data_IF_329491362370
#
_entry.id   IF_329491362370
#
_cell.length_a   1.000
_cell.length_b   1.000
_cell.length_c   1.000
_cell.angle_alpha   90.00
_cell.angle_beta   90.00
_cell.angle_gamma   90.00
#
_symmetry.space_group_name_H-M   'P 1'
#
loop_
_entity.id
_entity.type
_entity.pdbx_description
1 polymer ?
#
# COMPACT_ATOMS: atom_id res chain seq x y z
N UNK A 1 -3.28 -22.42 -23.38
CA UNK A 1 -2.68 -24.00 -24.04
C UNK A 1 -2.02 -25.96 -23.26
N UNK A 2 -2.57 -26.46 -22.86
CA UNK A 2 -1.84 -27.38 -22.54
C UNK A 2 -0.78 -28.36 -22.50
N UNK A 3 0.23 -28.30 -22.32
CA UNK A 3 1.81 -28.98 -23.07
C UNK A 3 1.29 -30.54 -23.56
N UNK A 4 1.31 -31.24 -24.74
CA UNK A 4 0.99 -32.46 -24.85
C UNK A 4 1.45 -33.49 -24.38
N UNK A 5 1.39 -34.76 -23.87
CA UNK A 5 2.49 -35.31 -23.24
C UNK A 5 3.66 -36.00 -24.24
N UNK A 6 3.61 -35.61 -25.11
CA UNK A 6 4.69 -35.94 -25.73
C UNK A 6 5.91 -34.61 -25.67
N UNK A 7 5.67 -33.81 -25.38
CA UNK A 7 6.29 -32.45 -25.46
C UNK A 7 6.83 -32.32 -24.25
N UNK A 8 5.79 -33.16 -22.55
CA UNK A 8 6.27 -32.97 -21.64
C UNK A 8 7.38 -34.13 -21.28
N UNK A 9 7.45 -35.02 -21.99
CA UNK A 9 8.30 -36.57 -22.11
C UNK A 9 10.01 -35.86 -22.64
N UNK A 10 9.38 -34.94 -23.93
CA UNK A 10 10.89 -34.50 -24.62
C UNK A 10 11.55 -33.53 -23.54
N UNK A 11 10.62 -32.09 -22.97
CA UNK A 11 11.18 -31.62 -21.87
C UNK A 11 12.07 -31.96 -20.77
N UNK A 12 11.21 -33.48 -20.11
CA UNK A 12 12.04 -34.13 -19.89
C UNK A 12 13.14 -35.05 -19.50
N UNK A 13 13.20 -35.47 -20.50
CA UNK A 13 14.56 -35.87 -21.31
C UNK A 13 15.77 -34.60 -22.00
N UNK A 14 15.21 -33.70 -22.16
CA UNK A 14 16.29 -32.69 -22.39
C UNK A 14 16.91 -32.11 -21.46
N UNK A 15 15.96 -31.46 -20.05
CA UNK A 15 16.04 -31.33 -18.93
C UNK A 15 17.33 -31.91 -18.16
N UNK A 16 16.40 -33.36 -18.56
CA UNK A 16 17.39 -34.28 -17.29
C UNK A 16 16.21 -34.64 -16.14
N UNK A 17 15.55 -34.64 -16.14
CA UNK A 17 14.65 -35.04 -14.79
C UNK A 17 13.40 -35.44 -15.42
N UNK A 18 12.53 -35.85 -14.17
CA UNK A 18 11.24 -36.74 -14.30
C UNK A 18 10.23 -36.02 -14.91
N UNK A 19 9.45 -36.74 -15.76
CA UNK A 19 8.66 -36.34 -16.55
C UNK A 19 7.44 -35.13 -15.12
N UNK A 20 7.23 -36.01 -14.25
CA UNK A 20 6.53 -35.34 -12.80
C UNK A 20 7.11 -34.20 -12.89
N UNK A 21 8.05 -33.88 -12.83
CA UNK A 21 9.09 -32.36 -12.43
C UNK A 21 8.71 -31.33 -13.66
N UNK A 22 7.77 -31.84 -14.87
CA UNK A 22 7.71 -30.81 -15.76
C UNK A 22 6.44 -30.20 -15.83
N UNK A 23 6.34 -29.04 -14.40
CA UNK A 23 5.51 -28.38 -13.84
C UNK A 23 4.67 -27.42 -15.16
N UNK A 24 3.43 -27.49 -15.98
CA UNK A 24 3.01 -26.62 -16.44
C UNK A 24 2.52 -25.01 -15.67
N UNK A 25 2.82 -23.81 -16.05
CA UNK A 25 1.80 -22.71 -15.73
C UNK A 25 1.16 -21.91 -16.43
N UNK A 26 -0.21 -22.37 -16.63
CA UNK A 26 -1.17 -21.93 -17.53
C UNK A 26 -1.69 -20.26 -17.49
N UNK A 27 -1.80 -19.95 -18.14
CA UNK A 27 -2.86 -18.57 -18.32
C UNK A 27 -3.96 -18.38 -17.34
N UNK A 28 -4.23 -18.12 -16.08
CA UNK A 28 -4.94 -17.93 -15.08
C UNK A 28 -6.11 -16.68 -15.59
N UNK A 29 -7.66 -17.14 -15.15
CA UNK A 29 -8.20 -16.14 -15.39
C UNK A 29 -8.48 -14.99 -13.89
N UNK A 30 -7.90 -15.61 -13.28
CA UNK A 30 -7.39 -14.70 -11.62
C UNK A 30 -5.90 -15.10 -11.05
N UNK A 31 -5.06 -14.15 -10.81
CA UNK A 31 -3.37 -14.48 -10.67
C UNK A 31 -3.69 -15.42 -9.20
N UNK A 32 -4.49 -15.21 -8.14
CA UNK A 32 -4.94 -15.96 -7.10
C UNK A 32 -4.89 -17.43 -7.33
N UNK A 33 -5.22 -18.04 -8.45
CA UNK A 33 -5.79 -19.12 -8.39
C UNK A 33 -4.50 -20.19 -9.11
N UNK A 34 -3.51 -19.50 -9.50
CA UNK A 34 -2.02 -19.90 -10.28
C UNK A 34 -1.42 -20.75 -9.20
N UNK A 35 -1.35 -20.66 -7.35
CA UNK A 35 -1.40 -21.89 -6.72
C UNK A 35 -1.83 -22.83 -7.06
N UNK A 36 -3.47 -22.79 -6.94
CA UNK A 36 -3.85 -24.19 -6.98
C UNK A 36 -3.33 -24.94 -8.32
N UNK A 37 -3.21 -24.11 -9.44
CA UNK A 37 -3.19 -25.00 -10.86
C UNK A 37 -1.71 -25.21 -10.32
N UNK A 38 -0.79 -24.44 -10.14
CA UNK A 38 0.62 -25.62 -9.96
C UNK A 38 0.28 -26.56 -8.62
N UNK A 39 -0.57 -26.65 -7.14
CA UNK A 39 -0.94 -27.65 -6.49
C UNK A 39 -1.64 -28.60 -7.41
N UNK A 40 -2.69 -28.38 -8.98
CA UNK A 40 -3.21 -29.49 -9.09
C UNK A 40 -2.48 -30.32 -9.71
N UNK A 41 -1.38 -29.56 -10.99
CA UNK A 41 0.03 -30.06 -11.21
C UNK A 41 1.15 -31.03 -10.63
N UNK A 42 1.06 -31.03 -9.58
CA UNK A 42 1.84 -31.57 -8.55
C UNK A 42 2.92 -30.76 -7.97
N UNK A 43 2.90 -29.86 -8.35
CA UNK A 43 4.22 -28.98 -7.98
C UNK A 43 5.04 -28.92 -6.39
N UNK A 44 3.56 -28.80 -5.50
CA UNK A 44 4.21 -28.98 -3.79
C UNK A 44 4.42 -29.91 -3.32
N UNK A 45 4.26 -31.55 -4.06
CA UNK A 45 5.15 -33.13 -3.63
C UNK A 45 6.12 -32.97 -4.35
N UNK A 46 6.16 -32.41 -6.06
CA UNK A 46 7.50 -32.78 -6.48
C UNK A 46 8.69 -32.06 -5.87
N UNK A 47 8.46 -30.30 -5.21
CA UNK A 47 9.34 -29.72 -4.49
C UNK A 47 9.47 -30.94 -3.28
N UNK A 48 8.79 -30.69 -2.01
CA UNK A 48 8.85 -31.90 -0.86
C UNK A 48 9.99 -33.16 -1.41
N UNK A 49 9.49 -33.90 -2.20
CA UNK A 49 10.33 -35.14 -3.02
C UNK A 49 11.37 -34.59 -3.18
N UNK A 50 11.66 -33.89 -3.87
CA UNK A 50 13.21 -33.31 -4.03
C UNK A 50 14.14 -32.63 -2.87
N UNK A 51 13.31 -32.15 -1.62
CA UNK A 51 13.95 -32.04 -0.50
C UNK A 51 14.03 -32.75 0.28
N UNK A 52 13.51 -34.19 0.00
CA UNK A 52 13.57 -35.08 1.05
C UNK A 52 12.62 -34.26 2.37
N UNK A 53 11.51 -33.61 2.23
CA UNK A 53 10.96 -33.40 3.31
C UNK A 53 9.54 -34.40 3.27
N UNK A 54 8.83 -34.48 4.41
CA UNK A 54 7.19 -35.19 4.19
C UNK A 54 5.89 -34.38 3.23
N UNK A 55 5.10 -34.62 2.59
CA UNK A 55 4.43 -34.35 2.12
C UNK A 55 3.28 -34.57 2.70
N UNK A 56 2.09 -33.50 2.73
CA UNK A 56 1.15 -33.45 3.11
C UNK A 56 -0.21 -32.92 1.98
N UNK A 57 -1.49 -33.39 2.20
CA UNK A 57 -2.40 -33.27 1.59
C UNK A 57 -2.79 -31.57 1.73
N UNK A 58 -2.37 -30.34 1.00
CA UNK A 58 -2.75 -28.75 2.26
C UNK A 58 -4.30 -29.33 1.65
N UNK A 59 -4.64 -28.32 2.91
CA UNK A 59 -6.06 -27.93 2.92
C UNK A 59 -6.13 -26.16 1.98
N UNK A 60 -6.61 -26.21 1.31
CA UNK A 60 -7.22 -25.19 0.26
C UNK A 60 -8.26 -24.25 0.66
N UNK A 61 -9.08 -24.99 1.12
CA UNK A 61 -10.90 -24.61 1.02
C UNK A 61 -10.82 -22.81 1.60
N UNK A 62 -9.63 -22.55 2.02
CA UNK A 62 -10.05 -21.26 2.57
C UNK A 62 -9.79 -19.95 1.10
N UNK A 63 -8.70 -20.90 0.53
CA UNK A 63 -8.10 -19.84 -0.45
C UNK A 63 -9.17 -20.36 -1.84
N UNK A 64 -9.70 -21.53 -2.35
CA UNK A 64 -10.99 -21.82 -2.79
C UNK A 64 -12.14 -20.72 -2.93
N UNK A 65 -12.34 -20.65 -1.57
CA UNK A 65 -13.41 -20.13 -1.54
C UNK A 65 -13.27 -18.34 -1.57
N UNK A 66 -12.27 -17.76 -1.24
CA UNK A 66 -11.69 -16.85 -1.69
C UNK A 66 -11.31 -15.94 -2.96
N UNK A 67 -11.19 -17.67 -4.19
CA UNK A 67 -10.81 -17.00 -5.35
C UNK A 67 -12.51 -16.48 -6.09
N UNK A 68 -13.51 -18.10 -5.28
CA UNK A 68 -14.94 -18.32 -5.76
C UNK A 68 -15.18 -17.06 -5.81
N UNK A 69 -15.37 -16.15 -4.67
CA UNK A 69 -15.80 -14.83 -3.96
C UNK A 69 -15.35 -13.77 -5.27
N UNK A 70 -13.68 -13.80 -5.15
CA UNK A 70 -13.30 -12.95 -6.46
C UNK A 70 -14.21 -12.69 -7.09
N UNK A 71 -13.94 -14.35 -7.89
CA UNK A 71 -15.17 -14.49 -9.21
C UNK A 71 -16.88 -14.32 -9.37
N UNK A 72 -17.31 -13.89 -8.50
CA UNK A 72 -18.72 -13.17 -8.17
C UNK A 72 -18.62 -11.36 -8.52
N UNK A 73 -17.59 -11.35 -7.93
CA UNK A 73 -17.80 -9.71 -7.77
C UNK A 73 -18.00 -9.11 -9.11
N UNK A 74 -19.43 -7.83 -8.78
CA UNK A 74 -19.64 -7.14 -10.02
C UNK A 74 -18.82 -6.09 -10.84
N UNK A 75 -18.31 -6.42 -11.40
CA UNK A 75 -17.64 -5.54 -12.88
C UNK A 75 -17.81 -4.18 -12.90
N UNK A 76 -19.36 -4.09 -12.95
CA UNK A 76 -19.68 -3.00 -13.24
C UNK A 76 -20.31 -1.66 -12.18
N UNK A 77 -19.60 -2.67 -10.49
CA UNK A 77 -20.16 -1.39 -9.75
C UNK A 77 -18.71 -1.23 -9.10
N UNK A 78 -17.91 0.27 -9.41
CA UNK A 78 -16.57 0.35 -8.87
C UNK A 78 -16.63 1.24 -7.91
N UNK A 79 -15.74 1.11 -6.74
CA UNK A 79 -14.90 2.30 -5.67
C UNK A 79 -14.06 2.90 -6.79
N UNK A 80 -13.79 3.92 -6.69
CA UNK A 80 -13.13 4.64 -7.58
C UNK A 80 -11.83 5.33 -6.37
N UNK A 81 -11.00 4.68 -5.98
CA UNK A 81 -9.78 5.24 -5.26
C UNK A 81 -8.32 5.48 -6.43
N UNK A 82 -8.16 7.01 -5.75
CA UNK A 82 -7.19 7.40 -6.46
C UNK A 82 -5.66 7.15 -5.41
N UNK A 83 -4.39 6.76 -6.13
CA UNK A 83 -3.04 7.02 -5.24
C UNK A 83 -2.55 8.40 -5.76
N UNK A 84 -2.36 9.52 -5.03
CA UNK A 84 -1.92 10.48 -5.42
C UNK A 84 0.00 10.33 -4.63
N UNK A 85 0.54 10.44 -5.70
CA UNK A 85 1.89 10.01 -5.66
C UNK A 85 2.87 10.99 -6.72
N UNK A 86 4.02 10.78 -6.78
CA UNK A 86 4.82 11.32 -7.52
C UNK A 86 5.91 10.20 -8.28
N UNK A 87 5.38 8.96 -7.64
CA UNK A 87 6.22 7.87 -8.71
C UNK A 87 5.50 7.15 -9.90
N UNK A 88 4.07 7.55 -10.08
CA UNK A 88 2.64 6.91 -10.48
C UNK A 88 3.51 6.58 -12.02
N UNK A 89 3.85 7.34 -12.51
CA UNK A 89 4.70 6.79 -14.08
C UNK A 89 5.44 5.09 -13.94
N UNK A 90 5.91 4.46 -12.72
CA UNK A 90 6.35 3.70 -12.38
C UNK A 90 5.13 2.22 -11.95
N UNK A 91 4.38 1.75 -11.85
CA UNK A 91 3.42 0.92 -11.27
C UNK A 91 3.69 -0.11 -10.16
N UNK A 92 5.42 0.02 -10.67
CA UNK A 92 5.41 -1.22 -9.56
C UNK A 92 5.99 -0.51 -8.12
N UNK A 93 6.00 0.84 -8.19
CA UNK A 93 6.51 1.69 -7.04
C UNK A 93 5.50 1.70 -5.87
N UNK A 94 3.96 1.18 -6.57
CA UNK A 94 3.02 1.45 -5.40
C UNK A 94 2.21 0.12 -5.40
N UNK A 95 2.49 -1.22 -5.99
CA UNK A 95 2.01 -2.24 -5.84
C UNK A 95 1.79 -2.57 -4.85
N UNK A 96 2.48 -2.96 -3.84
CA UNK A 96 1.82 -3.24 -2.06
C UNK A 96 0.50 -2.38 -1.93
N UNK A 97 0.32 -1.23 -2.37
CA UNK A 97 -0.83 -0.27 -1.88
C UNK A 97 -1.81 -0.74 -2.83
N UNK A 98 -1.55 -0.92 -4.09
CA UNK A 98 -2.43 -1.32 -5.44
C UNK A 98 -2.93 -2.67 -4.80
N UNK A 99 -2.36 -3.93 -4.65
CA UNK A 99 -2.70 -5.27 -4.06
C UNK A 99 -3.98 -4.99 -2.88
N UNK A 100 -2.80 -4.19 -1.67
CA UNK A 100 -4.08 -3.84 -0.74
C UNK A 100 -5.24 -3.50 -0.58
N UNK A 101 -5.29 -2.25 -1.97
CA UNK A 101 -6.91 -2.19 -2.34
C UNK A 101 -7.52 -3.07 -3.07
N UNK A 102 -7.10 -3.86 -3.93
CA UNK A 102 -7.44 -4.78 -4.34
C UNK A 102 -8.00 -6.14 -3.27
N UNK A 103 -7.20 -6.16 -2.28
CA UNK A 103 -7.35 -6.98 -1.30
C UNK A 103 -8.56 -6.79 0.04
N UNK A 104 -8.48 -5.39 -0.18
CA UNK A 104 -9.87 -4.85 0.98
C UNK A 104 -11.32 -4.71 -0.54
N UNK A 105 -10.62 -5.08 -1.79
CA UNK A 105 -11.80 -5.25 -2.55
C UNK A 105 -12.21 -5.81 -2.58
N UNK A 106 -11.99 -7.18 -2.53
CA UNK A 106 -12.31 -8.30 -2.59
C UNK A 106 -12.79 -9.20 -0.80
N UNK A 107 -13.01 -8.28 0.23
CA UNK A 107 -12.96 -8.40 1.28
C UNK A 107 -14.58 -7.66 1.99
N UNK A 108 -14.60 -6.81 0.64
CA UNK A 108 -16.08 -5.95 0.81
C UNK A 108 -16.86 -5.93 -0.37
N UNK A 109 -16.52 -7.21 -0.91
CA UNK A 109 -17.47 -7.44 -2.39
C UNK A 109 -17.68 -6.70 -3.16
N UNK A 110 -16.56 -5.53 -3.77
CA UNK A 110 -16.55 -4.26 -4.87
C UNK A 110 -15.34 -4.85 -5.32
N UNK A 111 -15.48 -3.91 -7.01
CA UNK A 111 -14.50 -3.99 -7.66
C UNK A 111 -13.83 -2.41 -6.99
N UNK A 112 -12.76 -2.70 -7.43
CA UNK A 112 -11.62 -1.23 -6.84
C UNK A 112 -11.10 -1.03 -8.88
N UNK A 113 -11.58 0.38 -8.70
CA UNK A 113 -11.03 1.24 -10.36
C UNK A 113 -9.75 2.23 -9.30
N UNK A 114 -8.55 1.65 -9.52
CA UNK A 114 -7.15 2.31 -8.94
C UNK A 114 -6.70 2.99 -10.08
N UNK A 115 -7.08 5.07 -9.59
CA UNK A 115 -6.42 5.93 -10.82
C UNK A 115 -4.81 6.06 -10.15
N UNK A 116 -4.06 6.12 -10.51
CA UNK A 116 -2.58 6.86 -10.65
C UNK A 116 -2.59 8.41 -10.99
N UNK A 117 -2.30 9.54 -10.22
CA UNK A 117 -2.33 10.85 -10.37
C UNK A 117 -1.05 11.46 -9.75
N UNK A 118 -0.17 11.73 -10.80
CA UNK A 118 0.74 12.43 -10.59
C UNK A 118 0.62 14.27 -9.91
N UNK A 119 1.27 13.77 -8.25
CA UNK A 119 0.95 14.74 -7.69
C UNK A 119 1.33 15.96 -8.18
N UNK A 120 2.53 16.46 -9.00
CA UNK A 120 2.99 17.59 -9.33
C UNK A 120 1.84 18.16 -10.29
N UNK A 121 0.80 17.35 -10.61
CA UNK A 121 -0.15 18.12 -11.80
C UNK A 121 -1.67 18.17 -10.60
N UNK A 122 -1.47 18.62 -9.50
CA UNK A 122 -2.34 18.66 -8.70
C UNK A 122 -1.91 20.71 -8.16
N UNK A 123 -2.60 21.41 -8.69
CA UNK A 123 -3.03 22.43 -7.99
C UNK A 123 -4.03 22.51 -7.88
N UNK A 124 -4.00 24.06 -7.40
CA UNK A 124 -5.69 24.67 -6.66
C UNK A 124 -7.10 24.68 -8.25
N UNK A 125 -6.55 24.96 -8.96
CA UNK A 125 -7.04 25.01 -10.38
C UNK A 125 -7.58 23.76 -10.64
N UNK A 126 -6.69 22.40 -10.28
CA UNK A 126 -6.90 21.06 -11.23
C UNK A 126 -7.49 20.38 -10.56
N UNK A 127 -7.37 20.64 -9.06
CA UNK A 127 -7.49 19.77 -8.04
C UNK A 127 -9.60 19.49 -8.29
N UNK A 128 -10.17 20.08 -8.51
CA UNK A 128 -11.50 19.76 -8.62
C UNK A 128 -11.68 18.50 -9.67
N UNK A 129 -10.79 18.98 -11.18
CA UNK A 129 -11.26 18.73 -12.38
C UNK A 129 -10.82 17.18 -12.10
N UNK A 130 -9.79 16.88 -11.27
CA UNK A 130 -9.26 15.74 -10.88
C UNK A 130 -9.73 14.42 -9.78
N UNK A 131 -9.94 15.36 -8.51
CA UNK A 131 -10.66 14.57 -7.67
C UNK A 131 -11.62 14.65 -7.48
N UNK A 132 -12.49 15.15 -8.05
CA UNK A 132 -14.29 15.34 -7.88
C UNK A 132 -15.04 14.24 -8.20
N UNK A 133 -14.28 13.04 -8.65
CA UNK A 133 -15.17 11.78 -9.21
C UNK A 133 -14.53 10.60 -8.46
N UNK A 134 -13.88 10.84 -7.13
CA UNK A 134 -13.02 9.94 -6.31
C UNK A 134 -13.86 9.22 -5.01
N UNK A 135 -14.01 8.15 -5.01
CA UNK A 135 -14.53 7.76 -3.92
C UNK A 135 -13.73 8.01 -2.45
N UNK A 136 -12.20 7.86 -2.79
CA UNK A 136 -11.58 7.95 -1.77
C UNK A 136 -10.14 8.05 -2.26
N UNK A 137 -9.07 8.52 -1.33
CA UNK A 137 -7.81 9.20 -2.06
C UNK A 137 -6.69 8.17 -0.91
N UNK A 138 -5.81 7.80 -1.69
CA UNK A 138 -4.76 7.56 -0.69
C UNK A 138 -3.21 8.28 -1.14
N UNK A 139 -2.43 8.93 -0.23
CA UNK A 139 -1.41 9.48 -0.55
C UNK A 139 -0.42 8.91 0.30
N UNK A 140 0.50 8.17 -1.07
CA UNK A 140 1.37 6.96 -0.45
C UNK A 140 2.51 8.01 0.34
N UNK A 141 3.84 7.13 1.00
CA UNK A 141 4.96 7.73 1.15
C UNK A 141 5.87 8.11 -0.17
N UNK A 142 7.25 8.63 0.14
CA UNK A 142 8.26 9.07 -0.69
C UNK A 142 9.02 9.83 -0.19
N UNK A 143 10.40 10.07 -1.29
CA UNK A 143 11.23 11.12 -0.11
C UNK A 143 11.32 11.89 -1.20
N UNK A 144 11.96 13.41 -0.69
CA UNK A 144 12.43 14.66 -1.36
C UNK A 144 11.11 16.03 -1.54
N UNK A 145 11.31 16.82 -1.90
CA UNK A 145 10.48 17.59 -2.14
C UNK A 145 9.40 18.15 -2.58
N UNK A 146 9.70 17.23 -4.38
CA UNK A 146 8.86 16.91 -5.61
C UNK A 146 7.71 16.63 -5.43
N UNK A 147 6.87 17.35 -5.92
CA UNK A 147 5.11 16.93 -5.44
C UNK A 147 4.65 16.99 -4.63
N UNK A 148 5.01 18.04 -3.14
CA UNK A 148 4.84 17.76 -1.83
C UNK A 148 3.40 18.55 -1.83
N UNK A 149 3.44 20.10 -2.66
CA UNK A 149 2.24 21.07 -2.66
C UNK A 149 1.23 20.40 -3.32
N UNK A 150 1.24 19.71 -4.03
CA UNK A 150 0.11 18.91 -4.92
C UNK A 150 -0.33 18.16 -3.93
N UNK A 151 0.58 17.05 -3.03
CA UNK A 151 -0.53 16.95 -2.05
C UNK A 151 -1.07 16.99 -1.44
N UNK A 152 -0.65 18.46 -0.34
CA UNK A 152 -1.01 19.21 0.35
C UNK A 152 -2.77 19.67 -0.23
N UNK A 153 -2.18 20.47 -1.56
CA UNK A 153 -3.46 20.34 -2.15
C UNK A 153 -4.45 19.48 -2.16
N UNK A 154 -4.18 18.06 -2.22
CA UNK A 154 -5.17 17.03 -2.85
C UNK A 154 -5.65 16.89 -0.92
N UNK A 155 -5.01 16.58 -0.23
CA UNK A 155 -5.24 16.34 1.05
C UNK A 155 -6.50 17.30 1.34
N UNK A 156 -6.23 18.71 1.16
CA UNK A 156 -7.23 19.87 1.41
C UNK A 156 -8.56 19.78 0.54
N UNK A 157 -8.54 18.93 -0.77
CA UNK A 157 -9.37 18.93 -1.12
C UNK A 157 -10.46 17.61 -0.51
N UNK A 158 -9.85 16.66 -0.29
CA UNK A 158 -10.13 15.64 0.38
C UNK A 158 -11.64 16.15 1.30
N UNK A 159 -10.35 16.99 2.70
CA UNK A 159 -10.88 17.47 3.55
C UNK A 159 -12.20 18.28 3.60
N UNK A 160 -12.27 19.13 2.56
CA UNK A 160 -13.05 19.89 2.50
C UNK A 160 -14.28 19.14 1.48
N UNK A 161 -13.79 18.47 0.71
CA UNK A 161 -15.33 17.34 0.09
C UNK A 161 -15.52 16.58 1.10
N UNK A 162 -14.99 16.33 1.98
CA UNK A 162 -15.34 14.58 3.03
C UNK A 162 -15.34 13.97 2.05
N UNK A 163 -14.44 13.41 1.54
CA UNK A 163 -13.80 12.26 0.37
C UNK A 163 -12.48 11.55 1.63
N UNK A 164 -12.79 10.28 1.41
CA UNK A 164 -12.33 9.20 2.39
C UNK A 164 -10.47 9.19 2.19
N UNK A 165 -9.91 9.87 3.10
CA UNK A 165 -8.20 9.98 3.11
C UNK A 165 -7.27 9.01 3.90
N UNK A 166 -6.27 8.37 3.42
CA UNK A 166 -5.72 8.02 4.00
C UNK A 166 -3.83 8.46 3.17
N UNK A 167 -3.52 9.01 4.33
CA UNK A 167 -2.04 9.27 4.00
C UNK A 167 -1.12 8.19 4.98
N UNK A 168 0.24 7.34 3.93
CA UNK A 168 0.96 6.83 4.34
C UNK A 168 2.58 7.41 4.27
N UNK A 169 2.93 7.01 5.72
CA UNK A 169 4.44 7.87 5.61
C UNK A 169 4.38 9.36 5.71
N UNK A 170 5.02 9.89 4.27
CA UNK A 170 5.44 11.42 4.24
C UNK A 170 3.86 11.77 3.42
N UNK A 171 3.03 11.03 2.99
CA UNK A 171 1.36 11.40 3.14
C UNK A 171 0.66 11.86 4.42
N UNK A 172 0.55 11.36 5.32
CA UNK A 172 0.04 11.42 6.75
C UNK A 172 1.19 12.90 7.51
N UNK A 173 2.21 12.75 7.25
CA UNK A 173 3.17 14.08 7.29
C UNK A 173 2.77 15.30 6.46
N UNK A 174 2.23 15.00 5.09
CA UNK A 174 1.60 16.19 4.15
C UNK A 174 0.42 16.36 4.86
N UNK A 175 -1.08 15.49 5.69
CA UNK A 175 -1.69 15.83 6.03
C UNK A 175 -1.29 16.47 7.68
N UNK A 176 -0.72 16.67 8.28
CA UNK A 176 0.01 17.40 9.51
C UNK A 176 0.62 18.83 9.18
N UNK A 177 0.98 18.87 8.07
CA UNK A 177 1.34 20.28 7.07
C UNK A 177 0.31 21.06 6.58
N UNK A 178 -0.48 20.23 6.00
CA UNK A 178 -2.17 20.83 5.29
C UNK A 178 -2.90 21.28 6.81
N UNK A 179 -3.01 20.87 7.62
CA UNK A 179 -4.31 20.97 8.60
C UNK A 179 -3.70 21.80 9.09
N UNK A 180 -2.16 22.00 9.84
CA UNK A 180 -1.51 23.43 10.23
C UNK A 180 -1.97 24.88 9.58
N UNK A 181 -1.00 24.27 8.38
CA UNK A 181 -1.84 25.71 7.13
C UNK A 181 -3.02 26.41 6.96
N UNK A 182 -3.85 25.06 7.04
CA UNK A 182 -5.38 25.80 6.46
C UNK A 182 -6.17 25.40 7.21
N UNK A 183 -5.85 24.63 8.42
CA UNK A 183 -7.12 24.62 9.62
C UNK A 183 -6.37 25.66 10.66
N UNK A 184 -5.50 25.50 11.11
CA UNK A 184 -5.04 26.39 12.17
C UNK A 184 -4.41 27.65 11.85
N UNK A 185 -4.43 28.08 10.41
CA UNK A 185 -3.57 29.30 10.38
C UNK A 185 -2.42 29.64 10.53
N UNK A 186 -1.43 28.31 10.31
CA UNK A 186 0.01 28.75 10.70
C UNK A 186 0.63 28.45 9.28
N UNK A 187 0.34 29.94 8.92
CA UNK A 187 0.92 29.62 7.25
C UNK A 187 2.26 29.04 6.95
N UNK A 188 3.31 29.55 7.90
CA UNK A 188 4.77 28.85 7.69
C UNK A 188 4.97 27.27 7.92
N UNK A 189 4.21 26.71 8.57
CA UNK A 189 4.54 24.91 8.67
C UNK A 189 4.84 24.39 7.67
N UNK A 190 5.92 23.28 7.95
CA UNK A 190 5.89 22.52 7.58
C UNK A 190 7.30 21.56 7.76
N UNK A 191 7.49 20.56 7.12
CA UNK A 191 8.26 19.57 7.45
C UNK A 191 9.82 20.15 7.35
N UNK A 192 10.65 19.91 8.65
CA UNK A 192 12.07 20.48 8.42
C UNK A 192 12.78 19.74 7.87
N UNK A 193 12.59 18.30 6.84
CA UNK A 193 13.08 17.89 5.96
C UNK A 193 13.22 18.69 4.61
N UNK A 194 11.98 19.51 4.54
CA UNK A 194 11.43 20.41 3.26
C UNK A 194 12.29 21.85 3.25
N UNK A 195 12.38 22.13 4.18
CA UNK A 195 12.61 23.66 5.13
C UNK A 195 12.83 23.88 6.19
N UNK A 196 14.01 23.47 6.31
CA UNK A 196 14.75 23.71 7.98
C UNK A 196 15.16 25.25 8.57
N UNK A 197 14.23 26.05 7.75
CA UNK A 197 14.13 27.40 8.10
C UNK A 197 12.68 27.65 8.65
N UNK A 198 11.82 26.75 8.77
CA UNK A 198 9.95 27.02 8.79
C UNK A 198 10.30 27.49 10.14
N UNK A 199 9.65 28.36 10.45
CA UNK A 199 9.00 28.90 11.56
C UNK A 199 8.05 27.78 12.83
N UNK A 200 7.23 26.71 11.95
CA UNK A 200 6.31 26.11 12.39
C UNK A 200 6.73 24.60 11.95
N UNK A 201 7.57 24.13 12.38
CA UNK A 201 8.50 22.50 12.39
C UNK A 201 7.55 21.34 12.97
N UNK A 202 6.21 21.37 12.52
CA UNK A 202 5.28 20.37 12.76
C UNK A 202 5.43 18.73 12.58
N UNK A 203 6.58 19.21 11.63
CA UNK A 203 7.27 17.27 11.11
C UNK A 203 8.85 17.78 11.27
N UNK A 204 9.22 16.88 12.33
CA UNK A 204 10.91 17.21 12.63
C UNK A 204 11.46 16.19 12.77
N UNK A 205 13.12 16.11 12.66
CA UNK A 205 13.71 15.23 12.34
C UNK A 205 13.96 14.50 13.69
N UNK A 206 13.95 13.14 13.90
CA UNK A 206 13.76 12.77 15.45
C UNK A 206 15.32 12.38 15.89
N UNK A 207 15.03 12.83 17.60
CA UNK A 207 16.33 12.87 18.12
C UNK A 207 17.40 11.85 17.90
N UNK A 208 17.08 10.39 17.57
CA UNK A 208 18.12 8.92 17.43
C UNK A 208 18.75 9.02 15.78
N UNK A 209 18.10 10.47 15.49
CA UNK A 209 18.19 10.46 14.07
C UNK A 209 19.55 11.33 13.84
N UNK A 210 19.23 12.50 14.49
CA UNK A 210 20.32 13.83 14.32
C UNK A 210 21.58 13.50 14.45
N UNK A 211 21.99 12.07 14.95
CA UNK A 211 23.58 11.97 15.33
C UNK A 211 24.38 10.79 14.44
N UNK A 212 23.47 10.18 13.47
CA UNK A 212 23.83 9.72 12.15
C UNK A 212 24.47 10.11 11.30
N UNK A 213 24.87 10.09 10.87
CA UNK A 213 26.39 10.28 9.83
C UNK A 213 26.27 9.66 8.75
N UNK A 214 26.13 8.06 8.37
CA UNK A 214 26.26 7.48 7.75
C UNK A 214 24.83 6.64 7.54
N UNK A 215 23.66 7.21 6.10
CA UNK A 215 22.88 6.74 5.84
C UNK A 215 22.35 5.85 5.72
N UNK A 216 23.04 4.94 5.15
CA UNK A 216 21.99 3.64 4.51
C UNK A 216 21.96 2.30 5.33
N UNK A 217 20.39 2.41 5.24
CA UNK A 217 20.03 1.17 6.26
C UNK A 217 19.34 1.69 7.21
N UNK A 218 19.79 3.02 7.46
CA UNK A 218 19.60 3.58 8.90
C UNK A 218 18.09 3.96 9.44
N UNK A 219 16.99 4.04 8.13
CA UNK A 219 15.78 4.62 8.15
C UNK A 219 14.72 3.25 8.70
N UNK A 220 15.58 2.31 8.79
CA UNK A 220 14.69 0.54 9.42
C UNK A 220 14.97 1.28 10.51
N UNK A 221 13.36 1.81 11.25
CA UNK A 221 13.71 1.26 12.27
C UNK A 221 12.96 0.09 13.49
N UNK A 222 12.31 -0.65 12.40
CA UNK A 222 11.88 -1.85 13.03
C UNK A 222 10.40 -1.70 13.46
N UNK A 223 10.04 -2.83 14.09
CA UNK A 223 8.47 -2.32 14.52
C UNK A 223 8.48 -1.67 15.94
N UNK A 224 7.08 -1.05 16.16
CA UNK A 224 7.00 -0.27 17.12
C UNK A 224 5.68 -0.02 17.52
N UNK A 225 4.92 -0.49 19.14
CA UNK A 225 4.16 -0.67 19.52
C UNK A 225 3.38 0.77 18.95
N UNK A 226 1.77 0.38 18.96
CA UNK A 226 0.85 1.76 19.11
C UNK A 226 -0.07 1.28 19.40
N UNK A 227 -0.48 2.31 20.20
CA UNK A 227 -1.73 2.36 21.41
C UNK A 227 -2.83 2.73 20.75
N UNK A 228 -3.60 2.07 20.44
CA UNK A 228 -4.85 3.34 19.35
C UNK A 228 -6.04 3.40 20.47
N UNK A 229 -6.74 4.31 20.12
CA UNK A 229 -7.65 4.99 21.31
C UNK A 229 -8.97 4.45 20.92
N UNK A 230 -9.43 4.16 22.73
CA UNK A 230 -10.94 3.17 21.98
C UNK A 230 -12.10 4.46 21.82
N UNK A 231 -12.72 3.47 21.08
CA UNK A 231 -13.28 3.75 20.07
C UNK A 231 -13.16 4.67 18.58
N UNK A 232 -11.87 4.33 18.41
CA UNK A 232 -11.63 5.53 17.16
C UNK A 232 -12.00 4.67 16.10
N UNK A 233 -12.24 5.21 14.50
CA UNK A 233 -11.86 4.18 13.27
C UNK A 233 -10.84 3.75 13.41
N UNK A 234 -9.37 4.07 13.68
CA UNK A 234 -8.79 2.73 13.50
C UNK A 234 -8.40 1.41 14.68
N UNK A 235 -8.97 2.20 15.69
CA UNK A 235 -9.32 0.95 17.06
C UNK A 235 -10.30 -0.12 16.32
N UNK A 236 -11.17 0.17 15.52
CA UNK A 236 -12.66 -0.37 14.44
C UNK A 236 -12.18 -1.18 13.55
N UNK A 237 -11.31 -0.86 13.16
CA UNK A 237 -10.62 -1.55 11.81
C UNK A 237 -9.66 -2.54 12.04
N UNK A 238 -8.87 -2.39 12.93
CA UNK A 238 -7.48 -3.16 13.65
C UNK A 238 -8.35 -4.13 14.46
N UNK A 239 -9.85 -4.25 15.29
CA UNK A 239 -9.90 -4.89 15.97
C UNK A 239 -9.14 -5.12 17.22
N UNK A 240 -8.48 -4.85 17.70
CA UNK A 240 -7.63 -4.82 18.40
C UNK A 240 -7.28 -2.99 19.58
N UNK A 241 -6.59 -3.09 20.92
CA UNK A 241 -6.41 -1.58 21.14
C UNK A 241 -4.46 -1.44 21.15
N UNK A 242 -4.03 -2.47 20.45
CA UNK A 242 -2.71 -2.48 20.23
C UNK A 242 -2.12 -2.70 19.17
N UNK A 243 -1.54 -2.86 18.09
CA UNK A 243 -0.81 -2.86 17.19
C UNK A 243 0.64 -2.58 17.53
N UNK A 244 1.25 -3.08 16.00
CA UNK A 244 2.73 -3.14 15.94
C UNK A 244 3.04 -2.64 14.56
N UNK A 245 3.25 -1.21 14.53
CA UNK A 245 3.70 -0.79 13.37
C UNK A 245 5.23 -0.68 13.12
N UNK A 246 5.32 -0.94 11.57
CA UNK A 246 6.77 -0.77 11.09
C UNK A 246 7.35 -0.14 10.31
N UNK A 247 8.32 1.13 11.29
CA UNK A 247 8.65 2.07 10.66
C UNK A 247 10.03 2.14 9.69
N UNK A 248 9.65 3.44 9.02
CA UNK A 248 10.45 3.50 8.11
C UNK A 248 10.60 5.21 7.51
N UNK A 249 11.22 6.03 8.77
CA UNK A 249 11.30 7.33 8.32
C UNK A 249 12.86 7.86 9.47
N UNK A 250 12.57 9.03 8.95
CA UNK A 250 13.52 9.94 9.60
C UNK A 250 13.29 11.48 10.52
N UNK A 251 11.76 11.62 10.00
CA UNK A 251 11.14 12.74 10.70
C UNK A 251 10.10 12.12 10.91
N UNK A 252 9.59 12.76 12.15
CA UNK A 252 8.27 12.50 12.80
C UNK A 252 7.66 13.74 13.10
N UNK A 253 6.38 13.31 13.74
CA UNK A 253 5.42 14.01 14.37
C UNK A 253 5.69 15.11 15.60
N UNK A 254 5.94 16.23 15.34
CA UNK A 254 6.49 17.10 16.56
C UNK A 254 5.93 17.29 17.47
N UNK A 255 5.92 16.73 18.70
CA UNK A 255 4.98 16.36 19.57
C UNK A 255 4.75 17.90 20.63
N UNK A 256 5.38 18.93 20.22
CA UNK A 256 5.14 20.60 20.59
C UNK A 256 4.00 21.21 20.55
N UNK A 257 3.47 20.10 19.06
CA UNK A 257 2.19 20.40 18.59
C UNK A 257 0.96 20.03 18.73
N UNK A 258 1.03 19.18 19.68
CA UNK A 258 0.27 17.89 19.68
C UNK A 258 -1.35 18.68 19.98
N UNK A 259 -1.07 19.43 21.20
CA UNK A 259 -2.18 20.53 21.97
C UNK A 259 -3.05 20.79 20.86
N UNK A 260 -2.00 21.91 20.40
CA UNK A 260 -2.98 22.74 19.32
C UNK A 260 -3.58 21.68 18.04
N UNK A 261 -3.19 20.84 17.75
CA UNK A 261 -3.52 19.96 16.51
C UNK A 261 -4.21 19.11 17.13
N UNK A 262 -4.68 18.24 18.73
CA UNK A 262 -5.52 18.06 19.30
C UNK A 262 -6.78 18.61 19.66
N UNK A 263 -6.98 19.93 19.81
CA UNK A 263 -8.37 20.31 19.94
C UNK A 263 -9.48 21.14 19.12
N UNK A 264 -9.11 20.11 17.94
CA UNK A 264 -10.63 20.86 16.72
C UNK A 264 -10.75 18.51 15.89
#
# INVERSE_FOLDING_TARGET
>A
MEIPENIREKLALFCNVRKSSVIQNLTADCLYAVPLMLEKEGLGREICNHLRLDSYIPDNTEWIEMIDNIRKIKKDEKVKIAIVGKYVRLEDSYISVIESLRHAGFANNVNIDIKLIDSETITKETAESKLKDLDGIIVPGGFGNRGNEGKIETIKFARENNIPFLGICLGMQMAVVEFARNVLGLADSNSAEFNESTKNPVIHIMEEQKKIYKKGGTMRLGSYPCILKQGSLASKLYGKEKIDERHRHRYEYNNEYKEILSFR
#
